data_IF_615996385357
#
_entry.id   IF_615996385357
#
_cell.length_a   1.000
_cell.length_b   1.000
_cell.length_c   1.000
_cell.angle_alpha   90.00
_cell.angle_beta   90.00
_cell.angle_gamma   90.00
#
_symmetry.space_group_name_H-M   'P 1'
#
loop_
_entity.id
_entity.type
_entity.pdbx_description
1 polymer ?
#
# COMPACT_ATOMS: atom_id res chain seq x y z
N UNK A 1 -46.52 -13.88 52.17
CA UNK A 1 -47.33 -12.17 50.98
C UNK A 1 -45.13 -11.59 51.50
N UNK A 2 -44.74 -12.34 50.55
CA UNK A 2 -43.64 -12.40 49.25
C UNK A 2 -43.80 -11.06 49.04
N UNK A 3 -42.76 -10.18 48.91
CA UNK A 3 -42.22 -9.63 47.74
C UNK A 3 -40.79 -9.16 47.77
N UNK A 4 -40.02 -10.34 47.51
CA UNK A 4 -38.47 -9.40 47.60
C UNK A 4 -38.26 -8.76 46.06
N UNK A 5 -38.29 -7.83 45.56
CA UNK A 5 -38.27 -7.44 44.19
C UNK A 5 -36.91 -7.24 43.61
N UNK A 6 -36.45 -8.81 43.21
CA UNK A 6 -35.57 -9.29 42.35
C UNK A 6 -34.48 -8.26 41.81
N UNK A 7 -33.27 -7.77 41.89
CA UNK A 7 -32.71 -6.90 40.89
C UNK A 7 -32.53 -7.95 39.56
N UNK A 8 -32.89 -7.57 38.46
CA UNK A 8 -32.10 -8.32 37.35
C UNK A 8 -31.18 -7.24 36.76
N UNK A 9 -29.91 -7.18 36.89
CA UNK A 9 -29.24 -6.74 35.74
C UNK A 9 -28.82 -7.40 34.70
N UNK A 10 -29.48 -7.71 33.26
CA UNK A 10 -28.48 -8.43 32.38
C UNK A 10 -27.82 -7.54 31.43
N UNK A 11 -26.79 -7.81 31.67
CA UNK A 11 -26.02 -7.15 30.88
C UNK A 11 -25.73 -8.23 29.77
N UNK A 12 -26.30 -7.52 28.26
CA UNK A 12 -26.14 -8.37 27.51
C UNK A 12 -25.09 -7.64 26.88
N UNK A 13 -23.83 -9.09 26.85
CA UNK A 13 -23.02 -9.04 26.35
C UNK A 13 -22.39 -8.99 24.57
N UNK A 14 -22.96 -7.83 23.93
CA UNK A 14 -22.75 -7.74 23.03
C UNK A 14 -21.44 -8.17 22.18
N UNK A 15 -21.77 -8.64 20.86
CA UNK A 15 -20.16 -9.26 20.77
C UNK A 15 -19.07 -8.52 20.42
N UNK A 16 -18.20 -7.95 20.87
CA UNK A 16 -17.11 -7.48 20.31
C UNK A 16 -16.52 -7.93 19.12
N UNK A 17 -16.57 -7.76 17.76
CA UNK A 17 -16.05 -7.72 16.77
C UNK A 17 -14.78 -7.24 16.67
N UNK A 18 -13.54 -8.07 16.58
CA UNK A 18 -12.35 -7.76 16.72
C UNK A 18 -12.30 -7.50 15.24
N UNK A 19 -12.07 -6.07 14.60
CA UNK A 19 -11.71 -5.32 14.03
C UNK A 19 -9.66 -5.76 13.73
N UNK A 20 -9.54 -6.74 13.11
CA UNK A 20 -7.91 -6.07 12.50
C UNK A 20 -7.65 -5.08 12.33
N UNK A 21 -7.15 -4.71 12.96
CA UNK A 21 -6.30 -3.28 12.41
C UNK A 21 -4.90 -4.40 12.02
N UNK A 22 -4.22 -4.44 11.21
CA UNK A 22 -3.05 -4.62 10.67
C UNK A 22 -2.42 -3.19 10.44
N UNK A 23 -1.32 -2.96 11.24
CA UNK A 23 -0.50 -1.93 11.43
C UNK A 23 0.84 -1.44 9.93
N UNK A 24 1.09 -2.09 9.14
CA UNK A 24 1.22 -2.05 8.23
C UNK A 24 1.29 -2.17 7.01
N UNK A 25 0.91 -1.68 5.61
CA UNK A 25 1.17 -2.69 4.83
C UNK A 25 2.59 -2.79 4.48
N UNK A 26 2.57 -4.38 3.93
CA UNK A 26 4.52 -4.72 3.45
C UNK A 26 4.52 -5.07 2.09
N UNK A 27 5.75 -4.53 1.32
CA UNK A 27 5.59 -5.08 0.09
C UNK A 27 5.69 -6.50 -0.32
N UNK A 28 4.46 -6.73 -1.08
CA UNK A 28 4.23 -8.18 -1.69
C UNK A 28 5.25 -8.58 -2.65
N UNK A 29 5.13 -7.52 -3.70
CA UNK A 29 5.49 -7.60 -4.66
C UNK A 29 6.04 -6.30 -6.20
N UNK A 30 6.96 -6.55 -6.60
CA UNK A 30 6.77 -5.07 -7.74
C UNK A 30 6.99 -5.50 -9.16
N UNK A 31 6.71 -4.67 -10.03
CA UNK A 31 6.73 -5.02 -11.27
C UNK A 31 8.02 -3.52 -11.80
N UNK A 32 9.13 -3.59 -12.65
CA UNK A 32 9.83 -4.85 -12.65
C UNK A 32 10.19 -5.50 -11.44
N UNK A 33 10.43 -6.67 -10.92
CA UNK A 33 10.75 -7.16 -9.61
C UNK A 33 12.41 -6.91 -9.21
N UNK A 34 12.21 -6.59 -7.71
CA UNK A 34 13.32 -5.86 -6.95
C UNK A 34 14.58 -6.74 -7.18
N UNK A 35 15.29 -5.69 -7.62
CA UNK A 35 17.51 -6.11 -8.36
C UNK A 35 17.24 -6.97 -9.43
N UNK A 36 15.79 -6.77 -10.26
CA UNK A 36 16.08 -7.48 -11.46
C UNK A 36 16.54 -6.48 -12.78
N UNK A 37 17.18 -7.23 -13.44
CA UNK A 37 17.72 -6.69 -15.16
C UNK A 37 16.31 -6.64 -16.15
N UNK A 38 16.16 -5.33 -16.39
CA UNK A 38 14.94 -5.42 -17.93
C UNK A 38 15.96 -5.00 -19.10
N UNK A 39 15.44 -5.33 -19.96
CA UNK A 39 16.54 -5.04 -21.60
C UNK A 39 15.42 -3.44 -22.16
N UNK A 40 14.41 -3.54 -21.41
CA UNK A 40 13.73 -2.41 -22.06
C UNK A 40 13.17 -1.44 -21.36
N UNK A 41 13.13 0.03 -21.29
CA UNK A 41 12.31 0.83 -20.49
C UNK A 41 11.22 0.32 -19.91
N UNK A 42 10.49 -0.18 -19.22
CA UNK A 42 9.44 -0.30 -18.89
C UNK A 42 8.65 0.59 -18.37
N UNK A 43 7.20 0.61 -19.06
CA UNK A 43 6.54 1.99 -19.00
C UNK A 43 6.26 2.61 -17.91
N UNK A 44 6.00 1.92 -16.72
CA UNK A 44 5.47 2.22 -15.47
C UNK A 44 6.47 1.37 -14.21
N UNK A 45 6.62 2.14 -13.15
CA UNK A 45 6.56 1.16 -11.76
C UNK A 45 5.43 0.47 -11.27
N UNK A 46 5.08 -0.69 -11.12
CA UNK A 46 4.25 -1.07 -10.03
C UNK A 46 4.41 -2.11 -8.77
N UNK A 47 3.78 -1.83 -7.92
CA UNK A 47 4.27 -2.12 -6.65
C UNK A 47 3.21 -2.60 -5.71
N UNK A 48 3.02 -3.65 -5.77
CA UNK A 48 1.83 -4.22 -4.56
C UNK A 48 2.23 -4.81 -3.38
N UNK A 49 0.92 -4.37 -2.54
CA UNK A 49 1.00 -4.84 -1.31
C UNK A 49 0.58 -5.60 -0.31
N UNK A 50 0.67 -6.13 0.54
CA UNK A 50 -0.14 -7.13 1.21
C UNK A 50 -1.68 -6.42 2.02
N UNK A 51 -1.93 -5.37 1.93
CA UNK A 51 -3.03 -4.98 2.36
C UNK A 51 -3.07 -3.27 1.40
N UNK A 52 -4.38 -3.21 1.24
CA UNK A 52 -5.20 -2.19 0.90
C UNK A 52 -4.27 -0.68 1.30
N UNK A 53 -3.66 0.02 0.29
CA UNK A 53 -2.99 1.22 0.94
C UNK A 53 -4.01 2.29 0.90
N UNK A 54 -4.16 3.87 1.62
CA UNK A 54 -4.60 4.70 1.76
C UNK A 54 -4.01 5.72 0.60
N UNK A 55 -4.98 5.68 -1.00
CA UNK A 55 -4.47 6.40 -1.73
C UNK A 55 -4.62 8.18 -1.33
N UNK A 56 -3.49 8.29 -2.36
CA UNK A 56 -2.86 10.13 -1.92
C UNK A 56 -2.14 10.17 -0.66
N UNK A 57 -2.68 9.13 0.30
CA UNK A 57 -1.20 9.26 1.50
C UNK A 57 0.06 8.69 1.27
N UNK A 58 0.62 8.03 0.47
CA UNK A 58 1.65 7.19 -0.45
C UNK A 58 1.92 7.40 -2.11
N UNK A 59 3.46 7.46 -1.87
CA UNK A 59 3.70 7.92 -3.37
C UNK A 59 4.81 6.78 -3.95
N UNK A 60 5.12 6.65 -4.66
CA UNK A 60 6.39 5.64 -5.28
C UNK A 60 6.96 6.86 -6.31
N UNK A 61 8.81 7.15 -5.82
CA UNK A 61 9.68 7.86 -6.51
C UNK A 61 10.51 7.05 -7.12
N UNK A 62 10.94 7.45 -7.96
CA UNK A 62 12.28 6.11 -9.12
C UNK A 62 13.59 7.56 -9.13
N UNK A 63 14.70 6.94 -8.70
CA UNK A 63 15.73 7.98 -8.96
C UNK A 63 16.57 7.38 -9.62
N UNK A 64 17.28 8.30 -10.50
CA UNK A 64 18.83 7.59 -11.24
C UNK A 64 19.58 7.30 -10.74
N UNK A 65 20.68 7.40 -11.13
CA UNK A 65 21.95 7.06 -10.96
C UNK A 65 22.88 8.70 -10.44
N UNK A 66 22.38 9.50 -10.67
CA UNK A 66 22.91 10.76 -9.92
C UNK A 66 21.71 11.33 -8.46
N UNK A 67 20.95 10.33 -8.51
CA UNK A 67 19.83 10.72 -7.45
C UNK A 67 18.68 11.95 -7.87
N UNK A 68 18.82 11.88 -8.88
CA UNK A 68 17.49 12.65 -9.79
C UNK A 68 16.18 12.03 -9.98
N UNK A 69 15.32 12.46 -9.05
CA UNK A 69 13.98 11.91 -9.56
C UNK A 69 13.41 11.95 -11.01
N UNK A 70 13.52 10.93 -11.48
CA UNK A 70 12.71 10.79 -13.34
C UNK A 70 11.66 9.62 -13.48
N UNK A 71 10.75 9.64 -12.56
CA UNK A 71 9.57 9.30 -12.77
C UNK A 71 8.53 10.81 -13.08
N UNK A 72 7.52 10.50 -13.92
CA UNK A 72 6.24 11.38 -14.39
C UNK A 72 5.77 12.06 -13.03
N UNK A 73 5.50 11.84 -11.22
CA UNK A 73 5.30 12.11 -10.13
C UNK A 73 4.12 12.05 -10.63
N UNK A 74 3.08 10.78 -11.32
CA UNK A 74 1.37 10.51 -11.10
C UNK A 74 1.80 9.59 -10.42
N UNK A 75 2.14 9.42 -9.03
CA UNK A 75 1.60 7.88 -8.60
C UNK A 75 0.32 8.16 -8.29
N UNK A 76 -0.19 6.80 -8.93
CA UNK A 76 -1.73 6.67 -8.99
C UNK A 76 -1.86 5.15 -7.55
N UNK A 77 -3.30 4.92 -7.64
CA UNK A 77 -3.87 3.42 -7.19
C UNK A 77 -4.23 2.63 -7.85
N UNK A 78 -4.66 1.54 -8.49
CA UNK A 78 -5.64 1.16 -8.98
C UNK A 78 -7.05 1.18 -8.26
N UNK A 79 -8.34 1.57 -8.95
CA UNK A 79 -9.44 1.77 -8.25
C UNK A 79 -10.30 0.34 -8.09
N UNK A 80 -9.53 -0.71 -8.46
CA UNK A 80 -10.52 -1.85 -8.53
C UNK A 80 -9.21 -2.72 -7.13
N UNK A 81 -8.19 -2.69 -7.44
CA UNK A 81 -7.16 -3.06 -6.26
C UNK A 81 -6.27 -1.88 -5.41
N UNK A 82 -6.75 -1.60 -4.30
CA UNK A 82 -6.27 -0.98 -3.30
C UNK A 82 -5.24 -1.38 -2.97
N UNK A 83 -4.34 -2.17 -3.48
CA UNK A 83 -3.23 -3.02 -2.81
C UNK A 83 -2.04 -2.61 -3.44
N UNK A 84 -2.51 -1.42 -4.87
CA UNK A 84 -1.66 -1.48 -6.23
C UNK A 84 -1.25 -0.19 -5.87
N UNK A 85 0.02 0.13 -6.00
CA UNK A 85 0.52 2.03 -6.68
C UNK A 85 1.27 1.27 -7.71
N UNK A 86 1.33 2.70 -8.34
CA UNK A 86 2.18 2.53 -9.88
C UNK A 86 2.50 4.02 -10.14
N UNK A 87 3.55 4.41 -11.05
CA UNK A 87 3.86 5.50 -11.17
C UNK A 87 4.88 5.46 -12.89
N UNK A 88 4.16 6.17 -13.70
CA UNK A 88 5.11 6.11 -15.12
C UNK A 88 6.00 6.59 -15.32
N UNK A 89 6.71 6.17 -15.97
CA UNK A 89 8.25 6.36 -16.53
C UNK A 89 8.64 6.86 -17.75
N UNK A 90 9.13 7.93 -18.01
CA UNK A 90 9.72 8.02 -19.49
C UNK A 90 10.76 7.49 -19.67
N UNK A 91 11.17 7.60 -21.04
CA UNK A 91 12.13 6.58 -21.76
C UNK A 91 13.11 6.95 -20.53
N UNK A 92 13.76 6.16 -20.49
CA UNK A 92 15.43 6.06 -19.33
C UNK A 92 15.85 5.17 -19.87
N UNK A 93 17.66 5.85 -19.80
CA UNK A 93 19.03 5.39 -20.44
C UNK A 93 18.89 3.84 -19.51
N UNK A 94 20.29 3.42 -20.18
CA UNK A 94 20.61 2.05 -19.86
C UNK A 94 21.59 2.44 -18.24
N UNK A 95 21.22 1.88 -16.91
CA UNK A 95 21.59 2.17 -16.02
C UNK A 95 20.70 1.67 -14.77
N UNK A 96 21.30 1.98 -13.17
CA UNK A 96 20.31 0.96 -12.34
C UNK A 96 19.93 2.22 -12.00
N UNK A 97 18.42 1.91 -10.89
CA UNK A 97 17.46 2.89 -10.87
C UNK A 97 17.20 2.77 -9.22
N UNK A 98 16.92 3.14 -8.32
CA UNK A 98 16.07 3.28 -7.11
C UNK A 98 14.76 3.51 -6.90
N UNK A 99 13.70 2.60 -6.23
CA UNK A 99 12.33 3.01 -6.33
C UNK A 99 12.20 2.98 -4.71
N UNK A 100 11.53 4.07 -4.19
CA UNK A 100 11.31 4.14 -2.93
C UNK A 100 9.66 4.32 -2.82
N UNK A 101 9.36 4.12 -1.41
CA UNK A 101 7.97 4.19 -0.98
C UNK A 101 8.12 4.89 0.00
N UNK A 102 6.70 6.22 0.07
CA UNK A 102 6.70 6.60 0.95
C UNK A 102 5.57 7.42 1.10
N UNK A 103 4.99 7.62 2.72
CA UNK A 103 3.55 8.99 2.47
C UNK A 103 4.18 9.92 3.53
#
# INVERSE_FOLDING_TARGET
>A
MNWFRSTCLVFAIGGVTIVHVHGHAFLDHAEPAVGSKVKQTPHAVRIWFTEPIMTGSSSIKVFGAMGKQVDKKDTGSDVTNKSLLHVSLPLLTPGTYKCNVGG
#
